data_IF_112130347808
#
_entry.id   IF_112130347808
#
_cell.length_a   1.000
_cell.length_b   1.000
_cell.length_c   1.000
_cell.angle_alpha   90.00
_cell.angle_beta   90.00
_cell.angle_gamma   90.00
#
_symmetry.space_group_name_H-M   'P 1'
#
loop_
_entity.id
_entity.type
_entity.pdbx_description
1 polymer ?
#
# COMPACT_ATOMS: atom_id res chain seq x y z
N UNK A 1 -59.27 17.10 -20.18
CA UNK A 1 -58.05 16.16 -20.43
C UNK A 1 -56.99 16.58 -19.75
N UNK A 2 -56.31 15.98 -18.58
CA UNK A 2 -55.08 15.96 -17.49
C UNK A 2 -54.22 14.52 -17.27
N UNK A 3 -53.21 14.96 -18.25
CA UNK A 3 -52.59 13.58 -17.69
C UNK A 3 -51.66 14.15 -16.90
N UNK A 4 -51.26 13.04 -15.82
CA UNK A 4 -50.13 13.00 -14.84
C UNK A 4 -49.06 13.18 -15.37
N UNK A 5 -48.08 13.85 -15.02
CA UNK A 5 -46.80 13.51 -15.09
C UNK A 5 -45.93 12.90 -14.19
N UNK A 6 -45.52 11.70 -14.75
CA UNK A 6 -44.92 10.53 -13.69
C UNK A 6 -43.28 11.47 -13.65
N UNK A 7 -43.07 12.10 -12.30
CA UNK A 7 -41.87 12.13 -11.85
C UNK A 7 -40.92 11.30 -11.33
N UNK A 8 -40.29 9.87 -12.44
CA UNK A 8 -38.97 9.35 -12.02
C UNK A 8 -38.44 9.76 -10.58
N UNK A 9 -37.94 8.94 -9.82
CA UNK A 9 -37.25 9.77 -8.67
C UNK A 9 -35.99 8.44 -9.06
N UNK A 10 -34.73 9.00 -9.77
CA UNK A 10 -33.81 8.36 -9.25
C UNK A 10 -33.16 8.50 -8.72
N UNK A 11 -33.46 7.05 -7.91
CA UNK A 11 -32.22 7.14 -6.17
C UNK A 11 -30.79 6.68 -7.20
N UNK A 12 -29.98 7.88 -6.70
CA UNK A 12 -28.16 7.93 -7.00
C UNK A 12 -28.00 6.40 -5.99
N UNK A 13 -27.43 5.47 -6.57
CA UNK A 13 -27.35 4.21 -5.68
C UNK A 13 -26.00 4.73 -5.51
N UNK A 14 -25.30 5.19 -3.94
CA UNK A 14 -23.96 5.20 -3.84
C UNK A 14 -23.21 4.09 -3.64
N UNK A 15 -22.89 3.31 -4.80
CA UNK A 15 -21.91 2.70 -4.71
C UNK A 15 -21.00 2.57 -3.12
N UNK A 16 -20.84 1.66 -2.99
CA UNK A 16 -19.53 2.04 -2.05
C UNK A 16 -18.11 2.30 -2.51
N UNK A 17 -17.95 3.29 -1.71
CA UNK A 17 -16.50 4.04 -2.10
C UNK A 17 -15.65 2.56 -2.33
N UNK A 18 -14.86 2.34 -3.34
CA UNK A 18 -14.12 1.54 -3.07
C UNK A 18 -13.07 2.12 -2.46
N UNK A 19 -12.97 0.68 -2.07
CA UNK A 19 -11.82 1.07 -0.09
C UNK A 19 -10.73 0.91 -1.16
N UNK A 20 -9.82 1.87 -1.54
CA UNK A 20 -8.70 1.63 -1.93
C UNK A 20 -7.89 0.51 -1.69
N UNK A 21 -7.27 -0.89 -2.27
CA UNK A 21 -6.83 -1.91 -1.81
C UNK A 21 -5.78 -1.96 -0.55
N UNK A 22 -6.44 -1.97 0.71
CA UNK A 22 -5.06 -1.97 1.85
C UNK A 22 -4.35 -2.61 1.79
N UNK A 23 -3.20 -2.77 1.25
CA UNK A 23 -2.51 -3.37 1.25
C UNK A 23 -1.18 -3.22 2.25
N UNK A 24 -1.39 -2.18 3.47
CA UNK A 24 -1.16 -2.10 4.77
C UNK A 24 -2.25 -2.13 5.92
N UNK A 25 -1.76 -3.37 6.67
CA UNK A 25 -2.57 -3.62 8.15
C UNK A 25 -3.02 -2.65 8.64
N UNK A 26 -4.52 -2.26 8.77
CA UNK A 26 -5.55 -1.35 9.14
C UNK A 26 -5.26 -0.95 10.96
N UNK A 27 -4.87 -1.69 11.43
CA UNK A 27 -3.98 -1.61 12.97
C UNK A 27 -2.63 -0.98 12.94
N UNK A 28 -2.26 -1.77 12.82
CA UNK A 28 -0.89 -1.47 12.14
C UNK A 28 -0.31 -0.91 11.45
N UNK A 29 -0.29 0.98 11.12
CA UNK A 29 -0.24 1.52 10.21
C UNK A 29 1.04 2.80 10.19
N UNK A 30 1.63 2.53 11.77
CA UNK A 30 2.18 3.62 12.07
C UNK A 30 3.53 3.14 11.61
N UNK A 31 4.14 4.83 11.31
CA UNK A 31 5.75 4.62 11.53
C UNK A 31 6.39 6.03 12.28
N UNK A 32 7.13 5.98 13.05
CA UNK A 32 7.78 7.53 13.70
C UNK A 32 8.85 7.98 12.85
N UNK A 33 9.10 9.06 13.53
CA UNK A 33 10.19 9.88 13.38
C UNK A 33 10.34 10.70 14.12
N UNK A 34 11.75 10.76 14.48
CA UNK A 34 11.56 12.08 15.75
C UNK A 34 11.55 13.63 15.57
N UNK A 35 12.13 13.66 14.23
CA UNK A 35 11.70 14.94 13.82
C UNK A 35 10.32 15.48 13.14
N UNK A 36 9.40 14.35 12.81
CA UNK A 36 8.26 14.58 12.45
C UNK A 36 6.52 14.24 12.52
N UNK A 37 6.80 13.39 13.86
CA UNK A 37 6.44 12.72 14.50
C UNK A 37 5.32 11.72 14.22
N UNK A 38 4.09 11.03 13.84
CA UNK A 38 3.63 9.84 13.24
C UNK A 38 2.95 10.08 11.77
N UNK A 39 3.92 8.85 11.48
CA UNK A 39 3.17 8.67 10.05
C UNK A 39 2.42 7.72 9.61
N UNK A 40 1.37 7.98 9.54
CA UNK A 40 0.17 6.87 8.90
C UNK A 40 0.10 6.42 7.64
N UNK A 41 0.56 5.58 6.98
CA UNK A 41 0.45 4.37 6.04
C UNK A 41 -0.51 3.87 5.34
N UNK A 42 -2.22 4.08 6.09
CA UNK A 42 -3.03 3.73 5.51
C UNK A 42 -4.04 4.33 5.90
N UNK A 43 -5.27 4.00 5.25
CA UNK A 43 -6.67 4.81 5.62
C UNK A 43 -6.61 6.55 5.71
N UNK A 44 -5.61 7.28 5.18
CA UNK A 44 -6.06 8.49 5.65
C UNK A 44 -6.70 9.33 4.20
N UNK A 45 -6.66 10.46 4.58
CA UNK A 45 -7.36 11.05 3.14
C UNK A 45 -8.82 11.83 3.58
N UNK A 46 -9.57 12.61 2.42
CA UNK A 46 -10.98 12.99 2.47
C UNK A 46 -11.71 12.84 1.46
N UNK A 47 -12.87 11.49 1.36
CA UNK A 47 -13.17 11.03 2.78
C UNK A 47 -12.04 9.82 3.12
N UNK A 48 -12.14 10.11 4.56
CA UNK A 48 -11.25 9.07 5.55
C UNK A 48 -11.44 8.11 4.66
N UNK A 49 -10.26 7.17 4.87
CA UNK A 49 -9.73 5.66 3.75
C UNK A 49 -9.78 6.29 2.18
N UNK A 50 -9.59 7.22 1.75
CA UNK A 50 -8.99 7.12 0.18
C UNK A 50 -7.75 7.34 -0.03
N UNK A 51 -6.53 7.60 1.00
CA UNK A 51 -5.34 7.67 0.54
C UNK A 51 -4.64 6.05 1.52
N UNK A 52 -3.78 5.73 0.69
CA UNK A 52 -2.97 4.22 1.59
C UNK A 52 -1.46 4.54 1.02
N UNK A 53 -0.63 3.60 1.16
CA UNK A 53 0.26 3.51 0.56
C UNK A 53 -0.23 1.75 -0.07
N UNK A 54 -0.03 2.06 -1.66
CA UNK A 54 0.06 0.46 -2.40
C UNK A 54 1.52 -0.41 -2.27
N UNK A 55 1.63 -1.72 -2.30
CA UNK A 55 2.78 -2.39 -2.70
C UNK A 55 2.26 -3.33 -4.28
N UNK A 56 2.95 -2.80 -5.16
CA UNK A 56 2.40 -3.46 -6.39
C UNK A 56 3.76 -4.27 -6.36
N UNK A 57 3.63 -5.15 -7.30
CA UNK A 57 4.81 -5.97 -8.21
C UNK A 57 6.20 -5.83 -7.82
N UNK A 58 6.89 -4.93 -7.96
CA UNK A 58 8.15 -3.98 -7.61
C UNK A 58 8.45 -2.34 -7.51
N UNK A 59 7.39 -2.10 -7.52
CA UNK A 59 7.34 -0.69 -6.64
C UNK A 59 6.09 -0.55 -5.47
N UNK A 60 6.22 0.79 -5.13
CA UNK A 60 5.36 0.98 -4.45
C UNK A 60 4.44 1.90 -4.75
N UNK A 61 3.06 2.65 -4.46
CA UNK A 61 2.35 3.92 -5.01
C UNK A 61 2.01 4.43 -3.71
N UNK A 62 1.23 5.44 -3.99
CA UNK A 62 0.22 6.31 -3.24
C UNK A 62 0.67 6.97 -1.83
N UNK A 63 0.03 7.59 -0.86
CA UNK A 63 0.28 7.94 -0.09
C UNK A 63 0.70 8.10 1.27
N UNK A 64 1.63 8.79 1.99
CA UNK A 64 1.82 8.68 3.66
C UNK A 64 1.36 9.97 3.86
N UNK A 65 0.77 9.85 4.95
CA UNK A 65 0.51 11.32 6.17
C UNK A 65 0.95 11.34 6.81
N UNK A 66 2.00 12.83 7.25
CA UNK A 66 2.47 13.08 8.32
C UNK A 66 2.14 13.80 9.43
N UNK A 67 1.83 13.82 10.84
CA UNK A 67 1.22 14.73 11.65
C UNK A 67 1.05 16.14 11.42
N UNK A 68 2.65 16.44 11.39
CA UNK A 68 3.14 17.42 11.59
C UNK A 68 3.59 17.76 9.96
N UNK A 69 3.57 16.97 8.87
CA UNK A 69 4.39 17.29 7.63
C UNK A 69 3.30 16.95 6.76
N UNK A 70 1.99 16.47 6.73
CA UNK A 70 1.37 16.40 5.53
C UNK A 70 1.49 15.46 4.69
N UNK A 71 1.12 15.05 3.22
CA UNK A 71 1.07 14.49 2.57
C UNK A 71 2.65 14.18 1.99
N UNK A 72 3.09 12.70 1.76
CA UNK A 72 4.64 12.14 1.29
C UNK A 72 3.78 10.98 -0.01
N UNK A 73 4.04 11.83 -0.77
CA UNK A 73 4.20 11.02 -2.37
C UNK A 73 4.78 9.33 -2.68
N UNK A 74 4.70 8.48 -2.44
CA UNK A 74 5.45 7.00 -2.55
C UNK A 74 5.74 6.68 -4.02
N UNK A 75 5.22 7.52 -4.94
CA UNK A 75 5.35 7.07 -6.73
C UNK A 75 3.99 7.18 -7.12
N UNK A 76 3.95 7.34 -8.22
CA UNK A 76 2.54 7.67 -8.98
C UNK A 76 1.45 6.44 -9.59
N UNK A 77 2.13 5.03 -9.25
CA UNK A 77 1.93 3.96 -9.73
C UNK A 77 1.80 3.98 -11.42
N UNK A 78 2.60 4.61 -11.66
CA UNK A 78 3.20 4.17 -13.30
C UNK A 78 4.42 4.68 -13.89
N UNK A 79 5.19 3.88 -12.99
CA UNK A 79 6.44 3.88 -13.60
C UNK A 79 7.27 4.01 -15.22
N UNK A 80 7.63 4.78 -15.63
CA UNK A 80 8.05 5.03 -17.09
C UNK A 80 8.22 3.35 -17.91
N UNK A 81 8.96 2.36 -17.36
CA UNK A 81 9.13 1.45 -17.78
C UNK A 81 7.78 -0.02 -17.61
N UNK A 82 7.03 0.38 -16.80
CA UNK A 82 6.11 -0.30 -15.97
C UNK A 82 6.74 -1.26 -14.71
N UNK A 83 7.99 -1.32 -14.51
CA UNK A 83 8.67 -2.20 -13.87
C UNK A 83 9.25 -1.33 -12.82
N UNK A 84 9.63 -0.28 -12.72
CA UNK A 84 10.11 0.23 -11.31
C UNK A 84 10.73 1.71 -12.10
N UNK A 85 10.64 2.89 -10.79
CA UNK A 85 10.54 3.84 -11.09
C UNK A 85 11.80 4.23 -11.28
N UNK A 86 12.73 5.22 -12.39
CA UNK A 86 14.03 5.52 -12.32
C UNK A 86 14.70 6.62 -11.71
N UNK A 87 14.22 7.54 -10.96
CA UNK A 87 14.71 7.97 -9.72
C UNK A 87 15.83 8.81 -10.34
N UNK A 88 15.92 9.18 -11.97
CA UNK A 88 16.85 10.47 -12.41
C UNK A 88 17.10 11.31 -12.14
N UNK A 89 15.87 12.22 -11.97
CA UNK A 89 15.50 13.96 -12.43
C UNK A 89 14.66 14.05 -11.64
N UNK A 90 13.52 13.43 -11.14
CA UNK A 90 12.13 13.78 -10.45
C UNK A 90 11.05 13.52 -11.11
N UNK A 91 10.98 13.17 -12.75
CA UNK A 91 9.60 13.26 -13.28
C UNK A 91 9.46 11.94 -13.08
N UNK A 92 10.07 11.24 -12.99
CA UNK A 92 10.04 9.64 -13.01
C UNK A 92 10.31 9.22 -11.67
N UNK A 93 9.48 9.24 -10.38
CA UNK A 93 10.03 9.17 -9.28
C UNK A 93 8.99 8.18 -8.26
N UNK A 94 9.46 7.47 -7.32
CA UNK A 94 8.78 6.60 -6.49
C UNK A 94 10.12 5.63 -5.49
N UNK A 95 9.40 4.78 -4.89
CA UNK A 95 10.00 3.65 -3.93
C UNK A 95 9.56 2.33 -4.39
N UNK A 96 10.89 1.55 -5.18
CA UNK A 96 11.03 0.78 -5.88
C UNK A 96 11.20 -0.28 -4.82
N UNK A 97 11.17 -1.93 -5.02
CA UNK A 97 10.41 -2.84 -4.47
C UNK A 97 11.54 -4.00 -4.96
N UNK A 98 12.91 -4.68 -4.51
CA UNK A 98 13.59 -5.69 -4.72
C UNK A 98 12.56 -6.93 -4.37
N UNK A 99 11.71 -7.71 -5.62
CA UNK A 99 11.09 -8.78 -5.41
C UNK A 99 11.67 -10.02 -3.97
N UNK A 100 13.20 -10.10 -4.48
CA UNK A 100 14.13 -11.30 -3.99
C UNK A 100 14.21 -11.08 -2.57
N UNK A 101 14.65 -9.85 -2.12
CA UNK A 101 15.35 -9.76 -1.16
C UNK A 101 14.13 -8.97 0.15
N UNK A 102 13.39 -7.83 -0.30
CA UNK A 102 11.95 -6.83 0.21
C UNK A 102 12.74 -5.96 0.17
N UNK A 103 14.40 -5.33 -0.26
CA UNK A 103 14.86 -4.33 -0.29
C UNK A 103 14.18 -3.13 -0.83
N UNK A 104 13.96 -1.56 -0.21
CA UNK A 104 13.30 -0.95 -0.66
C UNK A 104 14.29 0.38 -0.97
N UNK A 105 14.00 0.77 -2.40
CA UNK A 105 15.14 2.00 -3.02
C UNK A 105 14.30 3.02 -3.65
N UNK A 106 14.93 3.32 -4.17
CA UNK A 106 13.97 5.07 -4.49
C UNK A 106 13.64 6.29 -3.34
N UNK A 107 13.08 7.17 -4.02
CA UNK A 107 12.73 8.28 -2.90
C UNK A 107 11.17 8.32 -3.24
N UNK A 108 11.25 9.08 -2.03
CA UNK A 108 9.67 10.04 -2.00
C UNK A 108 9.58 11.09 -1.99
N UNK A 109 8.44 11.24 -2.13
CA UNK A 109 8.54 13.59 -1.88
C UNK A 109 7.49 13.95 -1.01
N UNK A 110 8.02 14.38 -0.39
CA UNK A 110 6.83 14.81 0.53
C UNK A 110 6.82 16.61 0.36
N UNK A 111 5.71 17.52 0.20
CA UNK A 111 5.60 18.75 -0.05
C UNK A 111 6.68 19.72 0.49
N UNK A 112 6.49 19.09 2.02
CA UNK A 112 6.58 20.34 2.70
C UNK A 112 8.20 19.91 3.68
N UNK A 113 8.75 19.12 3.15
CA UNK A 113 9.61 17.68 3.68
C UNK A 113 11.06 17.71 2.61
N UNK A 114 10.53 17.78 1.45
CA UNK A 114 11.42 17.42 0.39
C UNK A 114 11.40 15.79 0.22
N UNK A 115 13.19 15.46 -0.37
CA UNK A 115 13.23 13.92 -1.15
C UNK A 115 13.35 12.93 0.44
N UNK A 116 12.78 12.12 0.62
CA UNK A 116 12.91 10.85 1.18
C UNK A 116 13.48 9.90 0.74
N UNK A 117 14.89 9.05 0.99
CA UNK A 117 15.75 8.32 0.10
C UNK A 117 15.12 7.14 1.25
N UNK A 118 14.52 5.86 0.71
CA UNK A 118 14.61 4.71 0.65
C UNK A 118 15.70 3.65 1.14
N UNK A 119 17.14 4.25 0.11
CA UNK A 119 18.26 3.30 0.45
C UNK A 119 19.28 4.30 1.37
N UNK A 120 18.50 5.51 2.21
CA UNK A 120 19.47 5.83 3.04
C UNK A 120 19.57 4.84 4.71
N UNK A 121 19.03 3.75 4.80
CA UNK A 121 19.54 3.14 5.88
C UNK A 121 20.29 2.12 5.65
N UNK A 122 20.07 1.27 4.17
CA UNK A 122 21.39 0.28 3.77
C UNK A 122 22.65 1.23 3.02
N UNK A 123 22.58 2.75 3.69
CA UNK A 123 24.38 3.02 3.77
C UNK A 123 24.60 3.72 5.12
N UNK A 124 23.56 3.50 6.16
CA UNK A 124 24.07 4.14 7.36
C UNK A 124 25.00 2.93 8.04
N UNK A 125 25.50 3.36 9.32
CA UNK A 125 26.44 2.53 10.11
C UNK A 125 25.95 2.62 11.41
N UNK A 126 25.35 1.03 12.23
CA UNK A 126 25.22 -0.05 11.11
C UNK A 126 24.14 0.14 9.94
N UNK A 127 24.58 -0.74 8.78
CA UNK A 127 23.33 -0.79 7.88
C UNK A 127 22.28 -1.26 8.29
N UNK A 128 21.36 -0.38 8.13
CA UNK A 128 19.88 -0.90 8.13
C UNK A 128 18.84 -0.64 7.10
N UNK A 129 18.90 -1.51 6.25
CA UNK A 129 17.82 -0.97 4.80
C UNK A 129 16.26 -1.06 5.16
N UNK A 130 15.59 0.10 4.54
CA UNK A 130 14.58 -0.07 4.53
C UNK A 130 13.80 -1.51 4.01
N UNK A 131 13.10 -1.87 4.38
CA UNK A 131 12.94 -3.31 3.45
C UNK A 131 11.27 -3.42 3.96
N UNK A 132 10.59 -4.71 3.20
CA UNK A 132 9.13 -5.13 3.64
C UNK A 132 9.74 -6.86 3.85
N UNK A 133 9.42 -6.94 5.41
CA UNK A 133 10.30 -8.21 5.82
C UNK A 133 8.91 -9.30 5.72
N UNK A 134 8.64 -10.05 4.21
CA UNK A 134 7.78 -11.19 4.08
C UNK A 134 7.44 -12.20 5.42
N UNK A 135 8.24 -13.04 6.22
CA UNK A 135 8.28 -13.37 7.33
C UNK A 135 7.63 -12.72 8.33
N UNK A 136 7.65 -11.45 8.60
CA UNK A 136 6.90 -11.01 9.33
C UNK A 136 5.77 -9.68 9.12
N UNK A 137 5.18 -10.22 8.01
CA UNK A 137 4.59 -8.83 7.57
C UNK A 137 4.58 -7.96 7.89
N UNK A 138 5.58 -7.51 7.77
CA UNK A 138 5.87 -5.78 8.15
C UNK A 138 7.24 -5.02 7.04
N UNK A 139 6.96 -3.69 7.54
CA UNK A 139 7.78 -2.83 6.90
C UNK A 139 9.17 -2.82 8.26
N UNK A 140 10.32 -2.97 7.76
CA UNK A 140 11.48 -2.55 8.59
C UNK A 140 12.84 -1.74 8.15
N UNK A 141 13.70 -1.31 8.52
CA UNK A 141 14.83 -0.54 8.28
C UNK A 141 14.45 0.95 8.66
N UNK A 142 14.63 1.96 7.66
CA UNK A 142 15.07 3.43 8.14
C UNK A 142 15.44 3.78 6.70
N UNK A 143 14.42 4.94 6.63
CA UNK A 143 14.43 5.92 5.53
C UNK A 143 14.89 6.92 5.91
N UNK A 144 15.93 7.69 4.65
CA UNK A 144 16.37 9.29 5.15
C UNK A 144 15.80 10.18 4.56
N UNK A 145 15.32 11.26 5.51
CA UNK A 145 15.18 12.84 4.23
C UNK A 145 15.88 13.95 4.94
N UNK A 146 16.27 14.72 3.83
CA UNK A 146 17.02 15.45 4.23
C UNK A 146 17.12 16.61 5.26
N UNK A 147 16.03 16.94 4.93
CA UNK A 147 14.72 17.95 6.16
C UNK A 147 14.43 17.77 7.24
N UNK A 148 14.30 16.10 7.26
CA UNK A 148 13.43 15.41 8.55
C UNK A 148 14.44 14.22 9.30
N UNK A 149 15.58 14.00 8.77
CA UNK A 149 16.20 13.43 9.49
C UNK A 149 15.84 11.85 8.80
N UNK A 150 16.01 10.81 10.29
CA UNK A 150 15.18 9.62 10.11
C UNK A 150 14.28 9.61 10.24
N UNK A 151 13.45 8.03 9.04
CA UNK A 151 12.46 7.70 9.56
C UNK A 151 12.02 5.77 10.13
N UNK A 152 12.03 6.13 11.12
CA UNK A 152 11.69 4.23 11.61
C UNK A 152 10.79 3.37 11.11
N UNK A 153 11.26 2.60 10.65
CA UNK A 153 10.13 1.26 9.80
C UNK A 153 10.35 0.14 10.93
N UNK A 154 11.12 0.54 11.75
CA UNK A 154 11.89 -1.25 12.55
C UNK A 154 11.52 -0.88 14.09
N UNK A 155 10.32 -0.31 15.07
CA UNK A 155 9.95 -0.09 16.21
C UNK A 155 9.08 -1.40 16.36
N UNK A 156 9.79 -1.75 17.33
CA UNK A 156 9.17 -2.73 17.80
C UNK A 156 7.30 -3.15 18.10
N UNK A 157 7.04 -2.27 18.24
CA UNK A 157 5.39 -1.93 18.94
C UNK A 157 5.08 -1.16 17.89
N UNK A 158 5.23 -0.19 17.33
CA UNK A 158 4.54 0.72 16.36
C UNK A 158 5.42 0.95 15.26
N UNK A 159 4.61 -0.30 14.47
CA UNK A 159 5.21 -0.51 13.23
C UNK A 159 4.26 -0.64 12.05
N UNK A 160 4.84 -0.25 10.48
CA UNK A 160 4.12 -0.85 9.48
C UNK A 160 3.88 -2.33 8.68
N UNK A 161 2.77 -2.88 9.03
CA UNK A 161 2.33 -4.37 8.78
C UNK A 161 1.54 -4.14 7.34
N UNK A 162 1.93 -5.40 7.12
CA UNK A 162 1.55 -5.76 5.81
C UNK A 162 0.44 -6.39 5.53
N UNK A 163 -1.04 -6.55 5.05
CA UNK A 163 -1.78 -7.13 4.72
C UNK A 163 -1.54 -8.29 4.40
N UNK A 164 -1.87 -9.66 4.99
CA UNK A 164 -2.04 -11.03 4.48
C UNK A 164 -2.76 -10.54 3.03
N UNK A 165 -2.42 -11.20 1.73
CA UNK A 165 -3.25 -11.38 0.43
C UNK A 165 -4.14 -11.86 0.70
N UNK A 166 -4.32 -13.02 1.45
CA UNK A 166 -4.75 -14.08 1.83
C UNK A 166 -6.27 -13.88 2.75
N UNK A 167 -6.14 -12.91 3.21
CA UNK A 167 -7.21 -11.91 4.58
C UNK A 167 -7.61 -10.73 3.82
N UNK A 168 -8.89 -11.83 3.26
CA UNK A 168 -9.89 -10.90 2.25
C UNK A 168 -10.73 -10.26 2.55
N UNK A 169 -11.17 -10.50 4.19
CA UNK A 169 -12.45 -10.16 4.59
C UNK A 169 -11.68 -8.59 5.59
N UNK A 170 -10.59 -9.33 6.31
CA UNK A 170 -9.78 -7.93 6.98
C UNK A 170 -9.88 -8.53 8.27
N UNK A 171 -10.14 -9.65 8.68
CA UNK A 171 -10.79 -9.83 10.19
C UNK A 171 -9.30 -10.04 10.91
N UNK A 172 -8.38 -10.16 10.56
CA UNK A 172 -6.88 -10.86 10.86
C UNK A 172 -6.75 -12.30 11.20
N UNK A 173 -7.90 -12.87 10.34
CA UNK A 173 -7.40 -14.29 9.99
C UNK A 173 -7.67 -15.56 8.72
N UNK A 174 -6.82 -15.95 8.49
CA UNK A 174 -7.04 -16.07 7.20
C UNK A 174 -7.71 -17.73 7.41
N UNK A 175 -9.03 -17.77 7.01
CA UNK A 175 -10.20 -18.90 6.59
C UNK A 175 -10.89 -19.22 5.74
N UNK A 176 -11.60 -20.04 6.18
CA UNK A 176 -12.77 -20.75 4.83
C UNK A 176 -13.46 -19.14 4.68
N UNK A 177 -13.93 -18.18 5.22
CA UNK A 177 -14.32 -17.18 4.94
C UNK A 177 -13.79 -16.40 3.90
N UNK A 178 -12.42 -16.63 3.77
CA UNK A 178 -11.26 -15.40 2.55
C UNK A 178 -11.77 -16.52 1.62
N UNK A 179 -11.74 -17.92 1.35
CA UNK A 179 -11.58 -18.42 0.24
C UNK A 179 -13.04 -18.65 -0.12
N UNK A 180 -13.82 -18.23 0.30
CA UNK A 180 -15.15 -18.45 -0.54
C UNK A 180 -15.48 -17.11 -0.81
N UNK A 181 -15.13 -15.73 -0.38
CA UNK A 181 -14.82 -14.42 -0.81
C UNK A 181 -13.75 -14.27 -2.07
N UNK A 182 -12.82 -15.09 -1.97
CA UNK A 182 -11.70 -15.07 -3.20
C UNK A 182 -12.54 -15.49 -4.57
N UNK A 183 -12.98 -17.25 -4.63
CA UNK A 183 -13.55 -17.93 -5.37
C UNK A 183 -14.70 -17.15 -5.71
N UNK A 184 -15.81 -16.59 -4.75
CA UNK A 184 -17.20 -15.70 -5.53
C UNK A 184 -16.55 -14.64 -6.67
N UNK A 185 -15.40 -14.10 -6.48
CA UNK A 185 -14.79 -13.00 -7.53
C UNK A 185 -14.20 -13.36 -8.33
N UNK A 186 -13.07 -14.43 -8.19
CA UNK A 186 -12.53 -15.37 -9.56
C UNK A 186 -13.21 -16.00 -10.07
N UNK A 187 -14.39 -16.38 -10.07
CA UNK A 187 -15.77 -17.05 -10.55
C UNK A 187 -16.19 -16.66 -11.88
N UNK A 188 -16.22 -14.94 -11.02
CA UNK A 188 -16.69 -13.91 -12.56
C UNK A 188 -15.90 -13.17 -12.93
N UNK A 189 -14.54 -12.92 -12.52
CA UNK A 189 -12.97 -12.17 -12.89
C UNK A 189 -13.24 -10.79 -12.52
N UNK A 190 -14.06 -11.05 -11.33
CA UNK A 190 -13.65 -9.35 -10.63
C UNK A 190 -12.36 -8.93 -9.77
N UNK A 191 -12.23 -7.73 -10.12
CA UNK A 191 -11.14 -6.61 -10.28
C UNK A 191 -10.11 -7.24 -8.45
N UNK A 192 -11.26 -7.68 -8.01
CA UNK A 192 -10.87 -7.77 -6.10
C UNK A 192 -10.34 -9.15 -5.90
N UNK A 193 -10.59 -10.23 -7.16
CA UNK A 193 -9.52 -10.99 -7.16
C UNK A 193 -8.15 -11.33 -7.97
N UNK A 194 -7.71 -9.67 -7.99
CA UNK A 194 -6.50 -9.67 -8.92
C UNK A 194 -5.81 -9.26 -7.60
N UNK A 195 -4.70 -10.41 -7.13
CA UNK A 195 -4.29 -10.49 -6.15
C UNK A 195 -2.69 -10.17 -6.46
N UNK A 196 -2.54 -10.52 -7.56
CA UNK A 196 -0.52 -9.92 -8.12
C UNK A 196 -1.35 -9.06 -8.41
N UNK A 197 -2.12 -7.73 -8.90
CA UNK A 197 -1.87 -6.39 -8.92
C UNK A 197 -1.74 -6.29 -10.79
N UNK A 198 -1.81 -7.17 -11.15
CA UNK A 198 -1.60 -7.30 -13.02
C UNK A 198 -2.53 -6.71 -13.71
N UNK A 199 -3.56 -6.39 -13.64
CA UNK A 199 -4.71 -6.57 -14.10
C UNK A 199 -5.31 -7.45 -14.61
N UNK A 200 -5.11 -8.45 -14.21
CA UNK A 200 -5.74 -9.49 -15.35
C UNK A 200 -6.10 -10.63 -13.87
N UNK A 201 -7.28 -11.26 -13.43
CA UNK A 201 -7.91 -11.88 -12.68
C UNK A 201 -7.33 -13.35 -13.73
N UNK A 202 -6.45 -14.40 -13.35
CA UNK A 202 -6.56 -15.57 -13.89
C UNK A 202 -5.73 -16.54 -12.84
N UNK A 203 -5.21 -17.81 -13.33
CA UNK A 203 -4.39 -18.54 -12.70
C UNK A 203 -3.36 -18.38 -11.33
N UNK A 204 -2.54 -17.32 -12.20
CA UNK A 204 -1.41 -16.42 -11.10
C UNK A 204 -2.16 -16.31 -9.84
N UNK A 205 -3.10 -15.42 -10.07
CA UNK A 205 -3.96 -14.81 -8.85
C UNK A 205 -4.20 -16.04 -7.80
N UNK A 206 -5.12 -17.42 -8.48
CA UNK A 206 -5.47 -18.64 -8.05
C UNK A 206 -4.12 -19.11 -6.71
N UNK A 207 -3.07 -19.35 -7.73
CA UNK A 207 -1.56 -20.05 -7.66
C UNK A 207 -1.41 -18.86 -6.05
N UNK A 208 -1.39 -17.23 -5.91
CA UNK A 208 -0.77 -16.65 -5.22
C UNK A 208 -2.00 -16.45 -4.49
N UNK A 209 -3.13 -16.53 -4.74
CA UNK A 209 -3.86 -16.44 -2.88
C UNK A 209 -3.77 -18.19 -2.31
N UNK A 210 -3.80 -19.31 -3.33
CA UNK A 210 -3.77 -20.53 -2.36
C UNK A 210 -2.64 -20.09 -1.66
N UNK A 211 -0.78 -20.17 -2.20
CA UNK A 211 0.17 -20.19 -1.86
C UNK A 211 -0.03 -19.16 -0.24
N UNK A 212 -0.67 -18.10 -0.27
CA UNK A 212 -1.21 -17.48 1.12
C UNK A 212 -2.16 -17.79 1.78
N UNK A 213 -2.80 -18.36 1.43
CA UNK A 213 -4.01 -19.27 2.34
C UNK A 213 -3.13 -20.20 3.10
N UNK A 214 -2.37 -20.59 2.06
CA UNK A 214 -1.90 -22.74 3.15
C UNK A 214 -0.90 -21.91 4.11
N UNK A 215 -0.09 -20.62 3.89
CA UNK A 215 1.13 -20.20 4.88
C UNK A 215 -0.01 -20.00 5.71
N UNK A 216 -0.92 -19.89 6.00
CA UNK A 216 -1.61 -18.71 7.11
C UNK A 216 -1.25 -17.46 7.18
N UNK A 217 -0.52 -16.88 6.00
CA UNK A 217 0.19 -15.77 6.32
C UNK A 217 1.86 -16.02 6.50
#
# INVERSE_FOLDING_TARGET
>A
MNRPAIVALLAAAAGPAALAQQHIDAVNKYAWSENVGWLNFADAGSPPGSQSVLIETSFLSGYVWGENIGWINMGDGTPTNGVSYANVNGTDFGVNLNTVTGHLTGYAWGENVGWINFSGGALATPAKPARIDAPAHRFRGYAWGENIGWINLDDATHYVGVRCPADLNGDGFVNGDDYDLFASWFEVADTQADITNDGFVNGDDYDAFASAFEAGC
#
